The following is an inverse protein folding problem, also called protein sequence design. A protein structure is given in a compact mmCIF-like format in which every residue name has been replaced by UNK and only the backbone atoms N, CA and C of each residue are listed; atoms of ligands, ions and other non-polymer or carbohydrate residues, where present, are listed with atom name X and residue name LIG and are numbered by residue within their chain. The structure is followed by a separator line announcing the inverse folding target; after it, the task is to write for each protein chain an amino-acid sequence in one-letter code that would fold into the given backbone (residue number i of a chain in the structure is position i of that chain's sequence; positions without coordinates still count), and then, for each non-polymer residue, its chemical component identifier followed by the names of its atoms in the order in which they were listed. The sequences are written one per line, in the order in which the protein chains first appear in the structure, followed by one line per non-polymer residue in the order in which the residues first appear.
data_IF_035525006449
#
_entry.id   IF_035525006449
#
_cell.length_a   1.000
_cell.length_b   1.000
_cell.length_c   1.000
_cell.angle_alpha   90.00
_cell.angle_beta   90.00
_cell.angle_gamma   90.00
#
_symmetry.space_group_name_H-M   'P 1'
#
loop_
_entity.id
_entity.type
_entity.pdbx_description
1 polymer ?
#
# COMPACT_ATOMS: atom_id res chain seq x y z
N UNK A 1 -28.05 -18.22 17.90
CA UNK A 1 -29.19 -17.52 16.90
C UNK A 1 -29.24 -17.81 15.59
N UNK A 2 -30.21 -17.73 14.97
CA UNK A 2 -30.45 -17.59 13.59
C UNK A 2 -29.60 -17.07 12.67
N UNK A 3 -29.75 -15.66 13.28
CA UNK A 3 -28.80 -14.59 13.16
C UNK A 3 -27.15 -14.49 12.84
N UNK A 4 -26.86 -15.40 13.59
CA UNK A 4 -25.37 -15.44 13.47
C UNK A 4 -25.15 -17.11 12.39
N UNK A 5 -25.98 -17.79 12.02
CA UNK A 5 -25.51 -18.82 10.73
C UNK A 5 -26.12 -17.85 9.48
N UNK A 6 -26.50 -16.71 9.31
CA UNK A 6 -26.73 -15.81 8.47
C UNK A 6 -25.16 -15.40 8.12
N UNK A 7 -24.88 -15.21 9.35
CA UNK A 7 -23.82 -13.90 9.08
C UNK A 7 -22.42 -14.52 9.00
N UNK A 8 -22.56 -15.80 8.96
CA UNK A 8 -21.58 -16.54 8.79
C UNK A 8 -21.19 -16.58 6.69
N UNK A 9 -22.40 -16.79 6.08
CA UNK A 9 -22.82 -16.22 4.90
C UNK A 9 -22.40 -15.06 4.49
N UNK A 10 -21.81 -13.86 5.44
CA UNK A 10 -22.04 -12.64 4.91
C UNK A 10 -20.71 -12.18 4.69
N UNK A 11 -20.21 -12.68 3.15
CA UNK A 11 -18.84 -12.00 2.47
C UNK A 11 -18.27 -10.81 2.82
N UNK A 12 -18.75 -9.73 3.90
CA UNK A 12 -18.52 -8.70 3.85
C UNK A 12 -18.34 -8.10 5.63
N UNK A 13 -17.52 -6.82 5.63
CA UNK A 13 -16.49 -6.38 6.89
C UNK A 13 -17.31 -5.50 7.42
N UNK A 14 -17.40 -5.49 8.96
CA UNK A 14 -17.34 -4.70 9.34
C UNK A 14 -16.78 -3.67 9.66
N UNK A 15 -17.39 -2.05 9.69
CA UNK A 15 -15.97 -1.34 9.79
C UNK A 15 -16.09 -0.36 10.90
N UNK A 16 -15.11 -0.58 12.22
CA UNK A 16 -15.30 0.00 13.62
C UNK A 16 -15.47 1.90 13.30
N UNK A 17 -16.57 2.31 14.18
CA UNK A 17 -16.87 3.75 14.39
C UNK A 17 -15.91 4.53 14.63
N UNK A 18 -14.58 4.03 14.47
CA UNK A 18 -13.22 5.22 14.58
C UNK A 18 -12.57 4.85 14.03
N UNK A 19 -12.84 4.07 12.62
CA UNK A 19 -12.39 3.79 11.52
C UNK A 19 -12.19 5.45 11.12
N UNK A 20 -10.25 5.66 10.46
CA UNK A 20 -10.54 7.16 9.72
C UNK A 20 -11.13 7.21 8.39
N UNK A 21 -11.93 8.42 8.15
CA UNK A 21 -13.15 8.69 7.25
C UNK A 21 -12.54 10.17 6.02
N UNK A 22 -11.15 10.20 6.38
CA UNK A 22 -10.43 11.37 5.90
C UNK A 22 -9.34 10.71 5.08
N UNK A 23 -8.90 11.44 4.24
CA UNK A 23 -7.66 10.82 3.68
C UNK A 23 -6.74 11.45 4.00
N UNK A 24 -5.52 10.36 4.60
CA UNK A 24 -4.72 11.17 5.27
C UNK A 24 -3.10 11.29 4.71
N UNK A 25 -2.85 12.31 3.53
CA UNK A 25 -2.25 12.25 2.40
C UNK A 25 -0.61 12.27 2.96
N UNK A 26 -0.30 12.85 3.76
CA UNK A 26 0.93 12.81 4.65
C UNK A 26 1.27 11.58 5.44
N UNK A 27 0.50 11.18 5.68
CA UNK A 27 0.63 9.98 6.57
C UNK A 27 1.37 8.82 4.99
N UNK A 28 0.05 8.78 4.19
CA UNK A 28 0.65 7.99 3.17
C UNK A 28 1.64 8.23 2.32
N UNK A 29 1.90 9.53 2.50
CA UNK A 29 3.41 10.18 1.43
C UNK A 29 4.35 9.43 2.33
N UNK A 30 4.28 9.57 3.50
CA UNK A 30 5.70 9.43 4.48
C UNK A 30 5.53 7.91 4.55
N UNK A 31 4.51 7.35 4.17
CA UNK A 31 4.55 6.04 4.45
C UNK A 31 5.51 5.09 2.86
N UNK A 32 5.10 5.50 1.87
CA UNK A 32 5.74 5.06 0.67
C UNK A 32 7.36 5.63 0.57
N UNK A 33 7.36 6.87 1.10
CA UNK A 33 9.00 7.23 1.22
C UNK A 33 9.62 6.16 1.85
N UNK A 34 8.95 5.89 2.90
CA UNK A 34 9.85 5.06 4.47
C UNK A 34 9.81 3.59 3.53
N UNK A 35 9.12 2.87 2.96
CA UNK A 35 9.13 1.67 2.22
C UNK A 35 10.35 1.44 2.07
N UNK A 36 11.22 0.92 2.64
CA UNK A 36 12.51 -0.14 2.43
C UNK A 36 12.07 -1.38 1.49
N UNK A 37 12.92 -1.21 0.41
CA UNK A 37 13.08 -2.85 0.34
C UNK A 37 13.82 -3.88 1.12
N UNK A 38 13.27 -4.63 1.87
CA UNK A 38 13.82 -5.79 2.73
C UNK A 38 14.76 -6.51 1.60
N UNK A 39 16.17 -6.27 1.77
CA UNK A 39 16.95 -6.84 0.83
C UNK A 39 17.28 -8.05 2.10
N UNK A 40 17.17 -9.20 1.27
CA UNK A 40 17.44 -10.60 2.38
C UNK A 40 16.13 -11.17 3.28
N UNK A 41 15.54 -12.03 2.28
CA UNK A 41 14.50 -12.85 2.77
C UNK A 41 14.27 -13.85 1.98
N UNK A 42 13.85 -15.12 1.59
CA UNK A 42 13.03 -15.99 1.20
C UNK A 42 11.75 -15.02 0.12
N UNK A 43 11.12 -14.39 0.66
CA UNK A 43 10.06 -13.74 -0.08
C UNK A 43 10.89 -12.69 -1.18
N UNK A 44 12.24 -12.26 -1.52
CA UNK A 44 12.87 -11.91 -1.89
C UNK A 44 12.51 -11.96 -3.46
N UNK A 45 13.25 -13.97 -3.56
CA UNK A 45 12.79 -14.17 -4.84
C UNK A 45 11.33 -14.05 -5.53
N UNK A 46 10.32 -14.26 -4.59
CA UNK A 46 9.06 -14.46 -5.03
C UNK A 46 8.50 -13.33 -5.52
N UNK A 47 9.10 -12.22 -4.77
CA UNK A 47 8.66 -10.93 -4.85
C UNK A 47 9.25 -10.10 -6.37
N UNK A 48 10.45 -10.64 -6.63
CA UNK A 48 10.86 -10.37 -7.73
C UNK A 48 10.33 -9.77 -9.13
N UNK A 49 9.24 -10.78 -9.50
CA UNK A 49 8.69 -10.27 -10.31
C UNK A 49 7.58 -8.95 -10.78
N UNK A 50 7.41 -8.84 -9.24
CA UNK A 50 6.27 -7.50 -9.14
C UNK A 50 6.87 -6.81 -8.20
N UNK A 51 7.99 -6.54 -8.20
CA UNK A 51 9.01 -5.35 -7.86
C UNK A 51 8.76 -3.80 -8.64
N UNK A 52 8.85 -4.26 -9.71
CA UNK A 52 8.91 -2.91 -11.13
C UNK A 52 7.38 -2.07 -10.56
N UNK A 53 6.03 -3.53 -10.53
CA UNK A 53 4.67 -2.97 -10.53
C UNK A 53 4.61 -2.48 -8.99
N UNK A 54 5.46 -2.87 -8.22
CA UNK A 54 5.15 -2.47 -6.74
C UNK A 54 5.93 -0.77 -7.04
N UNK A 55 6.91 -0.39 -7.51
CA UNK A 55 7.90 0.91 -7.60
C UNK A 55 6.31 1.73 -8.98
N UNK A 56 6.50 1.09 -9.45
CA UNK A 56 5.06 1.65 -10.50
C UNK A 56 4.17 2.48 -9.41
N UNK A 57 3.19 1.25 -8.32
CA UNK A 57 2.11 2.03 -7.61
C UNK A 57 2.40 2.90 -6.91
N UNK A 58 3.56 2.51 -6.32
CA UNK A 58 4.28 3.61 -5.49
C UNK A 58 4.24 5.29 -6.48
N UNK A 59 4.90 5.17 -7.22
CA UNK A 59 5.35 6.39 -7.89
C UNK A 59 3.91 7.33 -8.34
N UNK A 60 2.80 6.13 -9.17
CA UNK A 60 1.35 6.60 -9.03
C UNK A 60 0.69 7.07 -8.36
N UNK A 61 0.66 6.76 -7.00
CA UNK A 61 0.16 7.07 -5.65
C UNK A 61 0.96 8.72 -4.99
N UNK A 62 2.39 8.59 -5.46
CA UNK A 62 2.56 9.90 -5.40
C UNK A 62 2.15 10.94 -5.71
N UNK A 63 2.40 10.74 -7.17
CA UNK A 63 1.82 11.71 -8.64
C UNK A 63 0.76 12.04 -8.58
N UNK A 64 -0.20 10.94 -7.87
CA UNK A 64 -2.02 11.92 -7.46
C UNK A 64 -2.08 12.46 -5.99
N UNK A 65 -0.68 12.29 -4.91
CA UNK A 65 -0.89 12.83 -3.91
C UNK A 65 -0.15 14.36 -4.39
N UNK A 66 0.15 14.77 -5.57
CA UNK A 66 0.55 15.88 -5.83
C UNK A 66 2.30 16.16 -5.05
N UNK A 67 2.88 14.83 -4.87
CA UNK A 67 3.93 14.65 -3.99
C UNK A 67 5.02 13.90 -4.80
N UNK A 68 4.92 13.66 -5.94
CA UNK A 68 6.22 13.52 -7.14
C UNK A 68 7.55 13.28 -6.39
N UNK A 69 7.79 14.94 -6.16
CA UNK A 69 8.88 15.58 -5.83
C UNK A 69 9.67 15.01 -4.25
N UNK A 70 8.86 14.45 -3.71
CA UNK A 70 9.52 13.61 -2.35
C UNK A 70 10.46 12.66 -2.58
N UNK A 71 9.89 11.27 -4.38
CA UNK A 71 10.70 10.77 -4.58
C UNK A 71 12.21 10.57 -5.13
N UNK A 72 12.77 9.73 -5.37
CA UNK A 72 13.95 9.79 -5.67
C UNK A 72 14.23 9.22 -7.22
N UNK A 73 13.73 10.15 -8.10
CA UNK A 73 13.74 9.62 -9.68
C UNK A 73 15.04 9.01 -10.23
N UNK A 74 16.15 9.41 -9.90
CA UNK A 74 17.38 8.99 -10.33
C UNK A 74 17.39 7.30 -9.57
N UNK A 75 17.27 7.04 -8.74
CA UNK A 75 17.25 5.65 -8.07
C UNK A 75 15.79 4.80 -8.85
N UNK A 76 14.89 5.59 -9.32
CA UNK A 76 14.07 4.54 -9.90
C UNK A 76 14.33 4.46 -10.99
N UNK A 77 15.01 5.47 -11.87
CA UNK A 77 14.90 4.80 -13.70
C UNK A 77 16.40 4.15 -13.37
N UNK A 78 17.16 4.05 -12.22
CA UNK A 78 18.34 3.38 -12.31
C UNK A 78 17.71 1.60 -11.77
N UNK A 79 17.00 1.38 -10.96
CA UNK A 79 16.24 0.51 -11.04
C UNK A 79 16.19 -0.83 -11.79
#
# INVERSE_FOLDING_TARGET
SFAGFLDIARKDVDLKENAPSTLLRDLHATYIRELKPRRMDSEYIMQESLRVSGIYWCVSAMDLLGKLSLMDGEAIVSY
#
